data_IF_323256817653
#
_entry.id   IF_323256817653
#
_cell.length_a   1.000
_cell.length_b   1.000
_cell.length_c   1.000
_cell.angle_alpha   90.00
_cell.angle_beta   90.00
_cell.angle_gamma   90.00
#
_symmetry.space_group_name_H-M   'P 1'
#
loop_
_entity.id
_entity.type
_entity.pdbx_description
1 polymer ?
#
# COMPACT_ATOMS: atom_id res chain seq x y z
N UNK A 1 -15.21 46.17 29.49
CA UNK A 1 -14.21 46.98 28.54
C UNK A 1 -13.88 46.26 27.53
N UNK A 2 -14.87 46.35 26.34
CA UNK A 2 -15.08 45.64 24.98
C UNK A 2 -13.78 46.08 24.22
N UNK A 3 -12.68 45.41 23.89
CA UNK A 3 -12.04 45.58 22.70
C UNK A 3 -12.27 45.10 21.48
N UNK A 4 -12.73 46.00 20.83
CA UNK A 4 -13.10 45.75 19.75
C UNK A 4 -11.72 46.02 18.07
N UNK A 5 -11.49 45.48 17.87
CA UNK A 5 -10.56 45.71 16.38
C UNK A 5 -11.10 45.79 15.32
N UNK A 6 -11.72 47.02 14.85
CA UNK A 6 -11.97 46.93 13.55
C UNK A 6 -10.60 47.65 12.08
N UNK A 7 -10.77 46.80 11.17
CA UNK A 7 -9.64 46.66 10.41
C UNK A 7 -10.43 47.91 9.32
N UNK A 8 -10.24 48.82 9.07
CA UNK A 8 -10.56 49.79 7.90
C UNK A 8 -10.00 49.43 6.85
N UNK A 9 -10.60 48.73 5.85
CA UNK A 9 -10.16 48.67 4.16
C UNK A 9 -10.29 49.66 3.29
N UNK A 10 -10.12 51.09 3.63
CA UNK A 10 -10.10 52.16 2.60
C UNK A 10 -8.88 52.89 1.70
N UNK A 11 -8.38 51.95 1.12
CA UNK A 11 -7.23 51.78 0.16
C UNK A 11 -7.82 52.10 -1.23
N UNK A 12 -7.27 53.54 -1.98
CA UNK A 12 -7.74 54.11 -3.32
C UNK A 12 -6.47 53.36 -3.98
N UNK A 13 -7.18 52.33 -4.92
CA UNK A 13 -5.59 52.62 -5.93
C UNK A 13 -6.01 53.48 -6.73
N UNK A 14 -4.89 54.32 -7.72
CA UNK A 14 -5.29 55.02 -8.82
C UNK A 14 -5.34 54.15 -9.58
N UNK A 15 -6.22 54.95 -10.78
CA UNK A 15 -6.49 54.41 -12.16
C UNK A 15 -5.72 55.32 -13.19
N UNK A 16 -4.51 53.63 -13.46
CA UNK A 16 -3.39 54.58 -14.58
C UNK A 16 -4.40 53.63 -16.15
N UNK A 17 -5.30 54.26 -16.85
CA UNK A 17 -5.62 54.08 -18.29
C UNK A 17 -4.49 53.48 -19.29
N UNK A 18 -5.29 52.73 -20.21
CA UNK A 18 -4.60 51.86 -21.52
C UNK A 18 -4.31 50.58 -21.69
N UNK A 19 -5.82 50.58 -22.37
CA UNK A 19 -5.10 49.06 -24.06
C UNK A 19 -5.36 47.84 -23.39
N UNK A 20 -6.71 47.54 -23.77
CA UNK A 20 -7.36 45.93 -24.26
C UNK A 20 -6.63 45.86 -25.36
N UNK A 21 -6.04 44.78 -25.10
CA UNK A 21 -5.28 43.99 -26.41
C UNK A 21 -5.92 42.79 -27.11
N UNK A 22 -6.55 42.90 -28.35
CA UNK A 22 -7.38 41.83 -29.22
C UNK A 22 -7.27 40.51 -29.11
N UNK A 23 -7.98 39.84 -29.29
CA UNK A 23 -7.08 38.43 -29.60
C UNK A 23 -6.71 37.81 -30.78
N UNK A 24 -5.90 37.46 -30.48
CA UNK A 24 -4.99 36.54 -31.87
C UNK A 24 -5.65 35.67 -32.48
N UNK A 25 -6.13 35.65 -33.92
CA UNK A 25 -6.88 34.93 -34.64
C UNK A 25 -6.29 33.94 -34.95
N UNK A 26 -6.45 32.44 -34.33
CA UNK A 26 -5.84 31.12 -34.54
C UNK A 26 -6.20 30.15 -35.88
N UNK A 27 -5.75 30.32 -37.01
CA UNK A 27 -6.14 29.71 -38.40
C UNK A 27 -5.67 28.43 -38.47
N UNK A 28 -6.51 27.55 -38.75
CA UNK A 28 -5.72 26.48 -39.03
C UNK A 28 -5.39 26.28 -39.90
N UNK A 29 -3.95 25.57 -40.28
CA UNK A 29 -3.18 25.08 -41.63
C UNK A 29 -3.69 23.75 -41.93
N UNK A 30 -4.24 23.66 -42.60
CA UNK A 30 -4.23 22.17 -43.51
C UNK A 30 -3.62 21.52 -44.09
N UNK A 31 -3.69 19.80 -44.25
CA UNK A 31 -3.24 19.16 -44.68
C UNK A 31 -2.28 19.10 -46.18
N UNK A 32 -1.02 19.32 -45.60
CA UNK A 32 0.17 19.02 -47.00
C UNK A 32 0.59 17.66 -47.50
N UNK A 33 0.58 16.83 -48.07
CA UNK A 33 1.84 16.41 -48.84
C UNK A 33 1.74 14.67 -48.63
N UNK A 34 0.91 13.69 -48.68
CA UNK A 34 1.53 12.35 -49.63
C UNK A 34 2.60 12.55 -50.39
N UNK A 35 3.69 11.90 -50.39
CA UNK A 35 4.45 11.11 -51.56
C UNK A 35 3.76 9.45 -51.58
N UNK A 36 3.67 9.18 -52.60
CA UNK A 36 3.45 8.49 -53.83
C UNK A 36 4.24 7.20 -53.31
N UNK A 37 3.82 5.80 -53.60
CA UNK A 37 4.41 4.66 -54.35
C UNK A 37 5.88 4.24 -54.99
N UNK A 38 6.50 3.22 -54.36
CA UNK A 38 7.59 2.51 -54.93
C UNK A 38 7.14 1.24 -54.85
N UNK A 39 6.67 0.40 -55.77
CA UNK A 39 6.51 -1.05 -55.97
C UNK A 39 7.72 -1.70 -56.26
N UNK A 40 8.37 -2.61 -55.51
CA UNK A 40 9.40 -3.35 -55.55
C UNK A 40 9.22 -4.89 -54.56
N UNK A 41 8.76 -5.71 -55.83
CA UNK A 41 9.17 -7.20 -55.77
C UNK A 41 8.94 -8.59 -54.65
N UNK A 42 8.38 -9.45 -55.19
CA UNK A 42 7.46 -10.28 -54.79
C UNK A 42 9.04 -11.15 -54.71
N UNK A 43 9.03 -12.03 -53.38
CA UNK A 43 10.05 -13.04 -52.82
C UNK A 43 8.59 -14.37 -52.41
N UNK A 44 8.29 -15.50 -53.26
CA UNK A 44 7.42 -16.80 -53.31
C UNK A 44 8.24 -17.53 -51.91
N UNK A 45 7.73 -17.86 -51.48
CA UNK A 45 8.03 -18.91 -50.45
C UNK A 45 6.89 -20.25 -50.02
N UNK A 46 7.11 -20.81 -51.17
CA UNK A 46 6.64 -22.27 -50.92
C UNK A 46 6.03 -22.94 -49.77
N UNK A 47 5.42 -23.44 -49.56
CA UNK A 47 4.20 -23.99 -48.58
C UNK A 47 5.14 -25.60 -48.90
N UNK A 48 5.50 -26.78 -47.94
CA UNK A 48 5.33 -28.27 -47.83
C UNK A 48 4.25 -28.34 -47.33
N UNK A 49 3.45 -29.70 -47.93
CA UNK A 49 2.24 -30.48 -47.81
C UNK A 49 2.37 -31.04 -46.56
N UNK A 50 0.90 -31.52 -46.34
CA UNK A 50 0.67 -32.48 -45.56
C UNK A 50 0.85 -34.08 -46.18
N UNK A 51 1.08 -34.90 -44.99
CA UNK A 51 0.97 -36.40 -46.01
C UNK A 51 0.46 -37.29 -44.60
N UNK A 52 -0.92 -37.37 -44.36
CA UNK A 52 -1.05 -39.00 -43.72
C UNK A 52 -0.92 -39.66 -44.57
N UNK A 53 -0.35 -40.92 -43.64
CA UNK A 53 -1.17 -42.11 -43.23
C UNK A 53 -2.14 -43.13 -43.04
N UNK A 54 -2.82 -43.68 -44.25
CA UNK A 54 -3.72 -44.55 -43.88
C UNK A 54 -3.75 -45.95 -43.01
N UNK A 55 -5.07 -46.28 -42.96
CA UNK A 55 -5.66 -47.66 -42.17
C UNK A 55 -5.27 -48.95 -42.79
N UNK A 56 -5.02 -50.16 -41.73
CA UNK A 56 -5.64 -51.17 -42.18
C UNK A 56 -4.97 -52.56 -41.73
N UNK A 57 -5.08 -53.44 -41.58
CA UNK A 57 -6.32 -53.85 -40.87
C UNK A 57 -5.40 -55.01 -40.30
N UNK A 58 -6.01 -56.25 -39.09
CA UNK A 58 -6.21 -57.48 -38.99
C UNK A 58 -5.57 -58.07 -37.79
N UNK A 59 -6.33 -58.50 -36.89
CA UNK A 59 -5.49 -59.46 -36.37
C UNK A 59 -5.76 -61.01 -36.83
N UNK A 60 -4.89 -62.16 -36.01
CA UNK A 60 -5.64 -63.20 -35.77
C UNK A 60 -5.11 -63.58 -34.42
N UNK A 61 -6.42 -64.24 -33.60
CA UNK A 61 -6.36 -65.24 -32.89
C UNK A 61 -4.98 -66.62 -32.68
N UNK A 62 -5.41 -66.64 -31.18
CA UNK A 62 -5.18 -68.37 -30.89
C UNK A 62 -3.72 -68.64 -30.17
N UNK A 63 -3.90 -69.34 -28.89
CA UNK A 63 -3.15 -69.52 -28.19
C UNK A 63 -3.39 -70.13 -27.04
N UNK A 64 -3.16 -71.21 -26.92
CA UNK A 64 -4.00 -72.24 -25.22
C UNK A 64 -3.51 -72.01 -24.13
N UNK A 65 -4.03 -72.47 -23.10
CA UNK A 65 -3.88 -71.92 -21.52
C UNK A 65 -2.81 -73.04 -20.95
N UNK A 66 -1.44 -72.74 -20.67
CA UNK A 66 -0.15 -73.15 -19.85
C UNK A 66 -0.79 -72.91 -18.71
N UNK A 67 -0.07 -74.23 -17.79
CA UNK A 67 -0.38 -74.70 -15.95
C UNK A 67 0.35 -73.49 -15.65
N UNK A 68 0.09 -73.57 -14.34
CA UNK A 68 0.57 -72.64 -13.27
C UNK A 68 2.08 -73.53 -12.59
N UNK A 69 3.00 -72.23 -12.97
CA UNK A 69 4.48 -72.40 -12.20
C UNK A 69 4.15 -72.04 -10.94
N UNK A 70 4.48 -73.17 -9.76
CA UNK A 70 4.86 -72.81 -8.78
C UNK A 70 6.08 -71.45 -8.48
N UNK A 71 6.24 -70.78 -8.06
CA UNK A 71 7.02 -69.86 -7.41
C UNK A 71 8.12 -70.23 -6.44
N UNK A 72 8.93 -70.29 -6.65
CA UNK A 72 9.98 -70.75 -5.86
C UNK A 72 10.53 -69.50 -5.12
N UNK A 73 10.50 -69.50 -3.46
CA UNK A 73 10.52 -68.15 -2.71
C UNK A 73 11.79 -67.71 -2.86
N UNK A 74 12.52 -66.91 -3.44
CA UNK A 74 14.22 -66.31 -3.22
C UNK A 74 14.49 -65.56 -1.59
N UNK A 75 14.99 -65.99 -0.83
CA UNK A 75 15.29 -66.05 0.37
C UNK A 75 15.82 -63.94 0.54
N UNK A 76 16.57 -63.81 -0.92
CA UNK A 76 17.59 -62.59 -1.11
C UNK A 76 16.58 -61.34 -1.54
N UNK A 77 15.08 -61.61 -1.74
CA UNK A 77 14.54 -60.90 -1.62
C UNK A 77 13.64 -60.44 -0.65
N UNK A 78 13.70 -60.83 0.90
CA UNK A 78 12.96 -60.58 1.51
C UNK A 78 13.76 -59.83 2.79
N UNK A 79 14.93 -59.72 2.26
CA UNK A 79 16.42 -59.09 2.97
C UNK A 79 16.61 -57.90 2.54
N UNK A 80 16.15 -57.75 0.99
CA UNK A 80 16.30 -56.44 0.08
C UNK A 80 15.38 -55.75 0.19
N UNK A 81 13.46 -56.21 0.75
CA UNK A 81 12.70 -55.63 1.14
C UNK A 81 12.59 -54.91 2.23
N UNK A 82 13.24 -55.95 3.41
CA UNK A 82 13.20 -55.50 5.18
C UNK A 82 14.35 -53.74 4.89
N UNK A 83 15.61 -54.18 3.82
CA UNK A 83 16.54 -53.10 3.69
C UNK A 83 15.76 -52.02 3.28
N UNK A 84 14.92 -51.53 1.86
CA UNK A 84 14.40 -50.63 1.92
C UNK A 84 13.62 -50.20 2.84
N UNK A 85 12.74 -50.60 3.18
CA UNK A 85 11.58 -50.53 4.44
C UNK A 85 12.08 -49.66 5.39
N UNK A 86 13.64 -50.07 5.59
CA UNK A 86 14.72 -49.48 7.38
C UNK A 86 15.12 -48.04 6.23
N UNK A 87 15.37 -47.94 5.16
CA UNK A 87 15.48 -46.65 4.28
C UNK A 87 14.28 -45.88 4.34
N UNK A 88 13.00 -46.29 3.89
CA UNK A 88 12.28 -45.20 3.90
C UNK A 88 11.63 -44.58 5.22
N UNK A 89 11.72 -45.51 6.25
CA UNK A 89 11.51 -45.33 8.14
C UNK A 89 12.66 -44.20 8.30
N UNK A 90 13.86 -44.23 7.60
CA UNK A 90 14.85 -42.97 8.22
C UNK A 90 14.67 -42.18 7.74
N UNK A 91 14.30 -42.13 6.49
CA UNK A 91 14.11 -41.14 5.33
C UNK A 91 12.82 -40.47 5.62
N UNK A 92 12.00 -41.11 6.20
CA UNK A 92 10.39 -40.68 6.92
C UNK A 92 10.48 -40.16 8.14
N UNK A 93 11.30 -40.42 9.00
CA UNK A 93 11.55 -39.91 10.16
C UNK A 93 12.35 -38.51 10.34
N UNK A 94 13.38 -38.75 9.32
CA UNK A 94 14.15 -37.80 8.98
C UNK A 94 13.49 -36.27 8.15
N UNK A 95 12.94 -36.65 7.47
CA UNK A 95 11.83 -35.47 6.54
C UNK A 95 10.85 -35.21 7.80
N UNK A 96 9.78 -36.02 8.84
CA UNK A 96 9.04 -35.75 9.35
C UNK A 96 9.82 -34.36 10.93
N UNK A 97 10.78 -35.01 10.89
CA UNK A 97 11.74 -34.32 12.48
C UNK A 97 12.30 -33.00 11.49
N UNK A 98 12.93 -32.79 10.36
CA UNK A 98 13.05 -31.80 9.55
C UNK A 98 11.52 -30.94 9.60
N UNK A 99 10.52 -31.49 9.04
CA UNK A 99 9.63 -30.53 9.14
C UNK A 99 9.09 -30.25 9.88
N UNK A 100 8.73 -30.56 11.65
CA UNK A 100 8.22 -30.82 12.24
C UNK A 100 9.26 -29.67 13.20
N UNK A 101 10.56 -29.53 13.06
CA UNK A 101 11.76 -28.66 13.59
C UNK A 101 11.60 -27.69 12.50
N UNK A 102 11.21 -27.96 11.46
CA UNK A 102 11.03 -26.53 10.21
C UNK A 102 9.83 -25.34 11.05
N UNK A 103 9.11 -26.04 11.15
CA UNK A 103 7.48 -25.95 11.66
C UNK A 103 7.62 -25.01 13.31
N UNK A 104 7.97 -26.14 13.78
CA UNK A 104 8.26 -25.09 15.22
C UNK A 104 9.30 -24.17 15.63
N UNK A 105 10.18 -23.93 15.08
CA UNK A 105 10.88 -22.79 14.76
C UNK A 105 10.66 -21.47 13.80
N UNK A 106 9.40 -21.92 13.07
CA UNK A 106 9.20 -21.01 12.07
C UNK A 106 8.20 -19.97 13.38
N UNK A 107 7.40 -21.04 14.13
CA UNK A 107 6.67 -20.72 15.20
C UNK A 107 7.18 -19.99 16.69
N UNK A 108 7.96 -20.46 16.74
CA UNK A 108 8.73 -20.09 18.12
C UNK A 108 9.55 -18.87 17.50
N UNK A 109 10.25 -18.55 16.26
CA UNK A 109 10.94 -17.81 15.62
C UNK A 109 9.86 -16.10 16.25
N UNK A 110 9.42 -15.40 17.10
CA UNK A 110 8.83 -14.03 16.84
C UNK A 110 10.54 -13.50 16.12
N UNK A 111 10.17 -12.97 15.63
CA UNK A 111 10.76 -12.13 14.88
C UNK A 111 11.03 -10.48 15.55
N UNK A 112 12.33 -11.12 15.57
CA UNK A 112 12.60 -9.89 16.55
C UNK A 112 12.91 -8.86 15.83
N UNK A 113 12.05 -8.02 15.61
CA UNK A 113 12.29 -6.56 15.03
C UNK A 113 13.25 -6.17 15.59
N UNK A 114 14.64 -5.98 14.81
CA UNK A 114 16.21 -5.28 15.17
C UNK A 114 15.77 -3.85 14.61
N UNK A 115 15.23 -2.83 15.21
CA UNK A 115 15.10 -1.22 14.68
C UNK A 115 16.37 -0.31 15.35
N UNK A 116 17.08 0.32 15.14
CA UNK A 116 17.83 1.28 15.58
C UNK A 116 16.59 2.65 16.06
N UNK A 117 16.41 2.67 17.69
CA UNK A 117 16.37 3.81 18.40
C UNK A 117 17.40 4.31 18.96
N UNK A 118 17.09 5.69 19.24
CA UNK A 118 17.85 6.66 19.72
C UNK A 118 17.93 6.17 21.25
N UNK A 119 19.24 6.01 21.43
CA UNK A 119 19.20 5.75 22.67
C UNK A 119 19.50 6.56 23.92
N UNK A 120 18.54 7.37 25.47
CA UNK A 120 18.45 8.48 25.69
C UNK A 120 20.00 8.67 26.72
N UNK A 121 21.01 7.43 26.52
CA UNK A 121 21.85 7.19 27.48
C UNK A 121 22.96 6.88 26.91
N UNK A 122 22.98 6.69 25.21
CA UNK A 122 24.68 6.75 24.67
C UNK A 122 25.13 7.69 24.10
N UNK A 123 26.40 8.37 24.15
CA UNK A 123 27.13 9.18 24.09
C UNK A 123 26.84 9.18 22.09
N UNK A 124 25.81 9.40 21.42
CA UNK A 124 25.39 9.44 20.44
C UNK A 124 26.43 10.76 19.86
N UNK A 125 27.31 10.67 18.51
CA UNK A 125 27.90 11.64 18.25
C UNK A 125 26.64 12.28 17.50
N UNK A 126 26.40 13.55 18.23
CA UNK A 126 25.13 14.12 18.21
C UNK A 126 25.39 15.21 17.48
N UNK A 127 25.20 15.00 15.74
CA UNK A 127 25.67 15.59 14.38
C UNK A 127 24.71 17.00 14.98
N UNK A 128 24.92 17.76 15.89
CA UNK A 128 23.93 18.99 16.25
C UNK A 128 23.91 19.86 15.24
N UNK A 129 23.24 20.55 14.04
CA UNK A 129 23.12 21.81 13.15
C UNK A 129 24.28 22.75 14.02
N UNK A 130 24.71 22.95 15.08
CA UNK A 130 25.71 23.49 15.41
C UNK A 130 27.30 23.33 15.04
N UNK A 131 27.31 21.91 14.58
CA UNK A 131 29.00 21.11 14.04
C UNK A 131 29.30 22.41 12.94
N UNK A 132 30.56 21.94 12.30
CA UNK A 132 30.90 22.66 11.25
C UNK A 132 29.97 22.44 9.70
N UNK A 133 29.91 21.07 10.12
CA UNK A 133 28.87 20.80 8.48
C UNK A 133 27.20 20.52 9.11
N UNK A 134 26.77 21.60 9.94
CA UNK A 134 25.42 21.72 9.94
C UNK A 134 24.29 20.84 9.61
N UNK A 135 23.55 21.58 8.53
CA UNK A 135 22.35 20.53 8.00
C UNK A 135 23.02 19.92 6.97
N UNK A 136 24.28 20.15 6.36
CA UNK A 136 24.71 19.67 5.12
C UNK A 136 25.26 17.59 5.57
N UNK A 137 26.18 17.77 6.77
CA UNK A 137 26.30 16.66 7.70
C UNK A 137 25.04 15.93 8.58
N UNK A 138 24.39 16.23 8.63
CA UNK A 138 23.29 15.91 8.93
C UNK A 138 22.05 14.81 7.86
N UNK A 139 21.95 15.87 6.48
CA UNK A 139 21.38 15.09 5.35
C UNK A 139 22.18 14.28 4.80
N UNK A 140 23.65 14.31 4.76
CA UNK A 140 24.36 13.16 4.22
C UNK A 140 24.25 11.86 5.03
N UNK A 141 24.31 12.15 6.35
CA UNK A 141 23.90 10.92 7.01
C UNK A 141 22.70 9.90 7.38
N UNK A 142 21.93 10.98 6.79
CA UNK A 142 20.18 10.29 6.53
C UNK A 142 19.65 9.74 5.26
N UNK A 143 20.41 10.17 4.32
CA UNK A 143 20.03 9.82 3.32
C UNK A 143 20.30 8.35 2.70
N UNK A 144 21.10 7.79 3.26
CA UNK A 144 21.19 5.73 3.04
C UNK A 144 20.14 5.97 3.43
N UNK A 145 19.46 5.96 4.84
CA UNK A 145 18.62 4.98 5.01
C UNK A 145 17.04 5.75 4.15
N UNK A 146 17.00 5.81 3.01
CA UNK A 146 15.57 6.66 2.07
C UNK A 146 16.14 5.98 0.68
N UNK A 147 14.70 5.41 0.40
CA UNK A 147 15.27 4.67 -0.92
C UNK A 147 14.20 5.21 -1.79
N UNK A 148 14.31 5.21 -3.58
CA UNK A 148 12.76 5.34 -4.40
C UNK A 148 12.48 3.65 -3.99
N UNK A 149 11.04 4.41 -4.40
CA UNK A 149 9.62 2.94 -4.85
C UNK A 149 9.26 3.10 -6.05
N UNK A 150 9.28 2.34 -7.07
CA UNK A 150 8.20 2.40 -8.15
C UNK A 150 7.39 1.03 -8.27
N UNK A 151 6.20 1.65 -8.68
CA UNK A 151 5.29 0.31 -8.94
C UNK A 151 4.69 0.27 -9.94
N UNK A 152 4.63 -0.65 -10.26
CA UNK A 152 3.35 -0.99 -12.18
C UNK A 152 2.38 -1.64 -11.47
N UNK A 153 1.26 -0.80 -12.06
CA UNK A 153 -0.31 -1.59 -11.90
C UNK A 153 -0.48 -1.32 -13.10
N UNK A 154 -1.57 -2.67 -13.43
CA UNK A 154 -1.96 -2.95 -14.69
C UNK A 154 -3.85 -2.19 -14.29
N UNK A 155 -3.96 -1.22 -15.07
CA UNK A 155 -5.41 -0.82 -15.71
C UNK A 155 -5.96 -1.42 -17.22
N UNK A 156 -6.90 -1.30 -16.81
CA UNK A 156 -8.25 -2.14 -17.75
C UNK A 156 -9.11 -0.67 -18.14
N UNK A 157 -8.35 -0.21 -18.93
CA UNK A 157 -9.15 1.31 -19.64
C UNK A 157 -10.07 0.74 -20.27
N UNK A 158 -11.29 0.89 -20.13
CA UNK A 158 -12.64 0.65 -20.70
C UNK A 158 -12.71 1.53 -21.67
N UNK A 159 -12.40 1.91 -23.00
CA UNK A 159 -12.87 2.53 -24.02
C UNK A 159 -13.31 2.17 -24.90
N UNK A 160 -14.89 1.71 -24.95
CA UNK A 160 -15.69 1.29 -25.52
C UNK A 160 -15.60 0.49 -26.25
N UNK A 161 -15.68 -0.82 -27.37
CA UNK A 161 -15.29 -1.66 -28.18
C UNK A 161 -13.85 -1.56 -28.00
N UNK A 162 -12.84 -0.91 -27.94
CA UNK A 162 -11.73 -1.59 -27.69
C UNK A 162 -10.84 -1.04 -26.43
N UNK A 163 -11.42 -1.43 -25.52
CA UNK A 163 -10.46 -1.64 -24.04
C UNK A 163 -9.38 -2.59 -24.05
N UNK A 164 -8.68 -1.95 -23.39
CA UNK A 164 -6.77 -2.57 -23.67
C UNK A 164 -5.98 -2.74 -21.85
N UNK A 165 -5.37 -3.21 -21.56
CA UNK A 165 -4.92 -3.12 -20.74
C UNK A 165 -3.33 -2.56 -20.68
N UNK A 166 -3.20 -1.75 -19.70
CA UNK A 166 -1.79 -0.63 -19.77
C UNK A 166 -1.39 -0.31 -18.18
N UNK A 167 0.00 -0.55 -18.53
CA UNK A 167 0.69 -0.74 -17.57
C UNK A 167 1.11 1.09 -17.16
N UNK A 168 0.26 1.01 -15.90
CA UNK A 168 1.15 2.36 -15.11
C UNK A 168 2.04 2.56 -14.31
N UNK A 169 2.74 2.81 -14.32
CA UNK A 169 4.20 3.14 -13.29
C UNK A 169 3.60 4.12 -12.32
N UNK A 170 3.82 3.80 -10.79
CA UNK A 170 3.56 5.17 -9.54
C UNK A 170 5.19 4.94 -9.02
N UNK A 171 5.42 6.14 -8.50
CA UNK A 171 6.47 6.51 -7.81
C UNK A 171 6.04 6.87 -6.68
N UNK A 172 7.08 6.58 -5.25
CA UNK A 172 7.28 7.50 -4.20
C UNK A 172 8.46 7.16 -3.59
N UNK A 173 9.04 6.90 -2.27
CA UNK A 173 9.96 6.89 -1.36
C UNK A 173 9.62 6.18 -0.16
N UNK A 174 10.84 5.21 0.62
CA UNK A 174 10.33 4.87 1.73
C UNK A 174 11.65 4.92 2.46
N UNK A 175 11.65 4.69 4.10
CA UNK A 175 12.16 4.53 4.50
C UNK A 175 12.99 3.06 5.30
N UNK A 176 14.25 3.00 5.02
CA UNK A 176 14.56 1.30 5.74
C UNK A 176 14.49 1.94 7.32
N UNK A 177 13.69 0.99 7.41
CA UNK A 177 13.81 0.47 8.69
C UNK A 177 14.23 -0.84 9.65
N UNK A 178 14.53 -1.24 9.28
CA UNK A 178 15.70 -2.45 9.50
C UNK A 178 16.99 -2.92 8.54
N UNK A 179 17.86 -2.98 9.17
CA UNK A 179 19.60 -3.49 8.35
C UNK A 179 19.19 -5.01 7.43
N UNK A 180 17.75 -5.30 7.62
CA UNK A 180 17.61 -7.01 6.85
C UNK A 180 16.29 -6.62 6.18
N UNK A 181 16.26 -5.65 5.32
CA UNK A 181 15.52 -5.20 4.42
C UNK A 181 14.15 -4.70 4.25
N UNK A 182 13.52 -4.66 5.81
CA UNK A 182 11.89 -4.29 5.85
C UNK A 182 11.95 -2.42 5.64
N UNK A 183 11.28 -2.06 4.64
CA UNK A 183 11.08 -0.60 4.58
C UNK A 183 9.75 -0.37 5.33
N UNK A 184 9.38 0.69 5.43
CA UNK A 184 8.33 1.72 5.34
C UNK A 184 7.90 2.97 4.49
N UNK A 185 7.03 2.85 3.72
CA UNK A 185 6.05 3.50 3.20
C UNK A 185 4.99 4.04 3.37
N UNK A 186 4.12 4.22 2.00
CA UNK A 186 2.83 4.83 2.47
C UNK A 186 2.02 3.55 1.97
N UNK A 187 0.86 3.76 2.43
CA UNK A 187 0.05 2.45 1.95
C UNK A 187 -0.18 3.00 0.39
N UNK A 188 -0.75 4.04 0.21
CA UNK A 188 -0.89 4.28 -1.52
C UNK A 188 -0.25 4.56 -2.19
N UNK A 189 1.06 4.41 -1.90
CA UNK A 189 2.23 3.91 -2.52
C UNK A 189 2.46 2.79 -3.72
N UNK A 190 1.71 1.81 -2.66
CA UNK A 190 2.30 0.57 -2.94
C UNK A 190 0.46 -0.23 -3.01
N UNK A 191 -0.37 0.35 -3.42
CA UNK A 191 -2.13 0.30 -3.33
C UNK A 191 -2.28 -0.40 -5.08
N UNK A 192 -2.52 -1.66 -4.98
CA UNK A 192 -2.72 -1.93 -6.27
C UNK A 192 -1.49 -2.61 -7.11
N UNK A 193 -0.45 -2.46 -6.41
CA UNK A 193 0.59 -2.78 -7.39
C UNK A 193 0.76 -4.15 -7.71
N UNK A 194 1.46 -4.61 -8.80
CA UNK A 194 1.70 -5.76 -8.78
C UNK A 194 2.73 -6.33 -9.55
N UNK A 195 3.89 -5.21 -9.26
CA UNK A 195 5.38 -5.26 -8.92
C UNK A 195 6.10 -3.79 -8.53
N UNK A 196 6.56 -4.18 -7.29
CA UNK A 196 7.56 -3.04 -6.86
C UNK A 196 8.79 -3.28 -6.79
N UNK A 197 9.54 -2.11 -6.97
CA UNK A 197 11.10 -2.36 -6.75
C UNK A 197 11.96 -1.07 -6.18
N UNK A 198 12.30 -1.26 -5.57
CA UNK A 198 12.91 -0.70 -4.71
C UNK A 198 14.39 -0.33 -5.02
N UNK A 199 14.95 0.95 -5.63
CA UNK A 199 16.47 1.45 -5.48
C UNK A 199 16.67 2.26 -4.02
N UNK A 200 18.17 1.16 -4.28
CA UNK A 200 18.68 2.43 -2.80
C UNK A 200 19.74 3.36 -3.25
N UNK A 201 19.95 4.26 -2.78
CA UNK A 201 21.28 5.49 -2.79
C UNK A 201 22.39 5.19 -3.43
N UNK A 202 22.49 4.14 -3.51
CA UNK A 202 23.70 3.64 -4.15
C UNK A 202 23.77 3.18 -5.04
N UNK A 203 22.52 3.06 -6.16
CA UNK A 203 21.88 2.86 -7.48
C UNK A 203 21.51 1.15 -7.37
N UNK A 204 21.37 0.29 -6.65
CA UNK A 204 21.27 -1.34 -6.37
C UNK A 204 19.67 -1.06 -6.24
N UNK A 205 19.57 -1.70 -7.21
CA UNK A 205 17.62 -2.18 -7.08
C UNK A 205 17.60 -3.89 -6.70
N UNK A 206 16.14 -3.79 -6.41
CA UNK A 206 15.88 -4.83 -5.92
C UNK A 206 14.12 -5.27 -5.99
N UNK A 207 13.87 -6.00 -6.04
CA UNK A 207 12.01 -6.29 -6.18
C UNK A 207 11.69 -6.62 -4.50
N UNK A 208 11.23 -6.10 -4.41
CA UNK A 208 10.48 -5.98 -3.12
C UNK A 208 8.77 -6.33 -3.04
N UNK A 209 8.32 -7.78 -1.81
CA UNK A 209 7.37 -8.10 -1.52
C UNK A 209 6.50 -7.13 -0.51
N UNK A 210 5.15 -6.98 -1.25
CA UNK A 210 4.55 -6.57 0.39
C UNK A 210 4.42 -6.99 1.46
N UNK A 211 4.82 -6.83 3.00
CA UNK A 211 4.28 -7.66 3.28
C UNK A 211 2.85 -7.31 4.60
N UNK A 212 2.79 -6.13 4.54
CA UNK A 212 1.29 -5.60 4.53
C UNK A 212 1.30 -4.41 4.55
N UNK A 213 -0.11 -3.52 4.49
CA UNK A 213 -0.77 -2.34 4.53
C UNK A 213 -2.00 -1.88 5.03
N UNK A 214 -1.82 -0.89 5.91
CA UNK A 214 -3.37 -0.44 6.26
C UNK A 214 -3.45 1.20 5.87
N UNK A 215 -4.60 0.83 4.91
CA UNK A 215 -5.16 2.48 4.53
C UNK A 215 -5.29 3.28 5.42
N UNK A 216 -5.91 3.04 6.81
CA UNK A 216 -6.55 3.70 7.88
C UNK A 216 -5.29 4.87 8.49
N UNK A 217 -3.96 4.70 8.74
CA UNK A 217 -2.83 5.14 8.81
C UNK A 217 -1.95 5.38 7.85
N UNK A 218 -2.77 4.96 6.66
CA UNK A 218 -1.73 5.11 5.32
C UNK A 218 -0.11 4.95 5.98
N UNK A 219 0.01 3.59 6.29
CA UNK A 219 1.27 3.03 6.28
C UNK A 219 1.45 1.80 5.66
N UNK A 220 2.82 1.41 4.72
CA UNK A 220 3.06 -0.01 4.18
C UNK A 220 4.05 -0.51 5.05
N UNK A 221 4.27 -1.70 5.25
CA UNK A 221 5.85 -2.26 5.32
C UNK A 221 5.89 -3.28 3.46
N UNK A 222 7.11 -2.86 3.41
CA UNK A 222 7.69 -3.92 1.84
C UNK A 222 8.99 -4.66 2.41
N UNK A 223 9.18 -5.39 2.16
CA UNK A 223 10.64 -6.43 2.35
C UNK A 223 11.51 -6.57 1.22
N UNK A 224 12.87 -5.97 1.36
CA UNK A 224 13.87 -6.40 -0.34
C UNK A 224 14.59 -7.54 0.33
N UNK A 225 15.11 -8.43 -0.01
CA UNK A 225 16.22 -9.34 -0.08
C UNK A 225 17.46 -8.97 0.00
N UNK A 226 17.93 -7.79 1.26
CA UNK A 226 18.94 -7.32 1.16
C UNK A 226 19.69 -7.51 2.75
N UNK A 227 20.81 -7.41 3.21
CA UNK A 227 21.35 -6.99 4.05
C UNK A 227 22.43 -6.19 4.71
N UNK A 228 23.10 -5.53 5.92
CA UNK A 228 23.90 -5.13 5.89
C UNK A 228 23.01 -3.25 5.53
N UNK A 229 22.22 -3.25 5.50
CA UNK A 229 21.81 -1.92 4.90
C UNK A 229 21.42 -0.89 6.47
N UNK A 230 21.85 0.48 5.75
CA UNK A 230 21.35 1.85 7.22
C UNK A 230 19.93 2.27 7.37
N UNK A 231 19.57 1.46 8.83
CA UNK A 231 18.50 1.51 8.89
C UNK A 231 18.44 3.36 9.24
N UNK A 232 17.19 3.99 9.17
CA UNK A 232 17.03 5.35 9.77
C UNK A 232 16.99 5.11 11.46
N UNK A 233 17.28 6.18 11.90
CA UNK A 233 17.68 6.32 13.22
C UNK A 233 16.32 6.88 13.77
N UNK A 234 15.45 6.17 14.60
CA UNK A 234 14.26 6.33 15.30
C UNK A 234 14.17 7.23 16.35
N UNK A 235 13.51 8.70 16.20
CA UNK A 235 13.53 9.07 17.30
C UNK A 235 12.04 8.91 18.08
N UNK A 236 11.11 10.03 18.26
CA UNK A 236 10.13 10.00 19.71
C UNK A 236 9.35 11.01 18.91
N UNK A 237 8.06 10.64 18.28
CA UNK A 237 7.00 11.98 17.80
C UNK A 237 6.47 12.41 19.20
N UNK A 238 6.53 12.04 20.32
CA UNK A 238 5.58 12.56 21.30
C UNK A 238 6.44 13.50 22.19
N UNK A 239 7.57 13.51 22.15
CA UNK A 239 8.58 14.85 22.56
C UNK A 239 8.91 15.88 21.40
N UNK A 240 8.77 15.49 20.46
CA UNK A 240 9.00 16.95 19.37
C UNK A 240 8.34 18.34 19.44
N UNK A 241 8.64 19.61 19.42
CA UNK A 241 8.30 20.45 19.49
C UNK A 241 7.80 21.59 18.42
N UNK A 242 6.63 22.32 18.68
CA UNK A 242 6.50 23.31 17.27
C UNK A 242 7.81 24.16 17.58
N UNK A 243 7.86 24.72 16.34
CA UNK A 243 9.21 25.23 16.13
C UNK A 243 10.57 24.81 15.72
N UNK A 244 10.88 23.39 16.11
CA UNK A 244 11.98 22.41 15.66
C UNK A 244 12.08 21.88 13.85
N UNK A 245 13.57 22.29 14.16
CA UNK A 245 14.14 21.75 12.45
C UNK A 245 13.07 20.75 12.29
N UNK A 246 12.45 20.80 10.91
CA UNK A 246 11.74 19.42 9.96
C UNK A 246 13.27 19.30 8.64
N UNK A 247 13.53 18.34 8.39
CA UNK A 247 14.33 18.02 7.14
C UNK A 247 13.25 16.94 6.64
N UNK A 248 12.59 17.22 5.66
CA UNK A 248 11.61 15.94 4.54
C UNK A 248 12.83 15.59 3.64
N UNK A 249 12.96 14.21 3.51
CA UNK A 249 13.90 13.58 2.74
C UNK A 249 12.88 12.63 1.72
N UNK A 250 12.68 12.56 0.40
CA UNK A 250 12.23 11.69 -0.43
C UNK A 250 13.40 11.19 -1.62
N UNK A 251 13.22 10.50 -2.32
CA UNK A 251 13.63 9.93 -3.71
C UNK A 251 12.67 9.86 -4.33
N UNK A 252 12.05 10.98 -5.16
CA UNK A 252 11.47 11.10 -6.45
C UNK A 252 11.84 10.36 -7.77
N UNK A 253 11.41 9.37 -8.43
CA UNK A 253 11.66 8.94 -9.78
C UNK A 253 12.65 9.60 -10.23
N UNK A 254 13.80 9.30 -10.54
CA UNK A 254 14.73 9.75 -11.91
C UNK A 254 15.22 11.41 -11.24
N UNK A 255 14.85 11.62 -10.04
CA UNK A 255 15.36 13.36 -9.82
C UNK A 255 16.78 12.86 -8.58
N UNK A 256 16.92 11.82 -8.33
CA UNK A 256 17.47 10.75 -7.08
C UNK A 256 17.00 11.92 -5.61
N UNK A 257 17.95 11.83 -4.08
CA UNK A 257 17.35 11.87 -3.36
C UNK A 257 17.41 13.43 -3.47
N UNK A 258 15.91 13.94 -2.84
CA UNK A 258 15.73 15.15 -2.48
C UNK A 258 15.85 15.85 -0.86
N UNK A 259 15.85 16.68 -0.76
CA UNK A 259 16.19 17.20 0.56
C UNK A 259 15.34 18.39 0.57
N UNK A 260 14.38 18.75 1.60
CA UNK A 260 13.85 20.02 2.23
C UNK A 260 13.72 20.18 3.25
N UNK A 261 14.06 21.84 3.99
CA UNK A 261 14.07 21.93 5.73
C UNK A 261 12.86 22.78 5.65
N UNK A 262 12.18 22.85 7.31
CA UNK A 262 11.38 23.73 7.71
C UNK A 262 11.41 23.61 9.10
N UNK A 263 10.46 23.78 9.34
CA UNK A 263 9.98 23.70 10.69
C UNK A 263 8.69 22.71 10.97
N UNK A 264 8.89 22.46 12.05
CA UNK A 264 7.45 21.82 12.91
C UNK A 264 6.47 23.01 13.10
N UNK A 265 5.32 22.69 12.50
CA UNK A 265 4.20 24.03 12.40
C UNK A 265 3.40 23.74 13.88
N UNK A 266 2.90 22.47 13.22
CA UNK A 266 2.05 22.04 14.33
C UNK A 266 1.59 20.36 14.66
N UNK A 267 1.65 20.00 15.80
CA UNK A 267 1.46 18.63 16.25
C UNK A 267 -0.18 18.24 16.26
N UNK A 268 -0.40 16.77 16.49
CA UNK A 268 -1.38 16.37 16.34
C UNK A 268 -2.89 17.01 15.38
N UNK A 269 -2.41 17.61 13.96
CA UNK A 269 -3.16 17.99 13.58
C UNK A 269 -3.96 17.01 12.86
N UNK A 270 -5.68 17.56 12.91
CA UNK A 270 -6.75 16.40 12.75
C UNK A 270 -6.36 16.68 10.92
N UNK A 271 -6.60 16.08 10.14
CA UNK A 271 -6.42 16.17 8.52
C UNK A 271 -7.39 14.75 7.91
N UNK A 272 -8.45 14.94 7.41
CA UNK A 272 -8.64 14.17 6.34
C UNK A 272 -8.40 14.15 4.65
N UNK A 273 -7.33 12.62 5.27
CA UNK A 273 -6.38 12.38 3.72
C UNK A 273 -7.55 11.14 3.00
N UNK A 274 -8.03 11.36 1.67
CA UNK A 274 -9.04 9.88 0.77
C UNK A 274 -10.03 9.84 1.82
N UNK A 275 -10.32 10.82 2.43
CA UNK A 275 -11.45 10.30 3.65
C UNK A 275 -11.53 9.91 5.01
N UNK A 276 -10.35 9.41 5.35
CA UNK A 276 -9.43 8.82 6.55
C UNK A 276 -9.22 10.17 7.41
N UNK A 277 -9.61 10.34 8.15
CA UNK A 277 -9.41 11.20 9.16
C UNK A 277 -7.53 11.09 10.18
N UNK A 278 -6.90 11.74 10.47
CA UNK A 278 -5.51 11.07 10.97
C UNK A 278 -5.20 12.37 11.73
N UNK A 279 -4.31 12.00 12.87
CA UNK A 279 -3.71 13.02 13.36
C UNK A 279 -2.49 13.05 13.02
N UNK A 280 -1.76 14.52 12.51
CA UNK A 280 -0.30 14.66 11.25
C UNK A 280 0.33 15.13 12.24
N UNK A 281 1.66 15.93 11.89
CA UNK A 281 2.20 16.17 12.51
C UNK A 281 2.84 17.06 10.96
N UNK A 282 2.29 18.78 11.28
CA UNK A 282 2.24 19.89 9.99
C UNK A 282 4.09 20.36 10.59
N UNK A 283 4.46 20.45 8.93
CA UNK A 283 5.75 20.95 8.54
C UNK A 283 5.30 22.26 7.74
N UNK A 284 6.58 23.53 7.78
CA UNK A 284 6.76 24.04 6.47
C UNK A 284 7.83 23.26 5.62
N UNK A 285 8.52 22.27 5.76
CA UNK A 285 9.45 21.48 4.93
C UNK A 285 8.94 21.80 3.61
N UNK A 286 8.86 21.75 2.37
CA UNK A 286 8.37 21.76 1.36
C UNK A 286 8.13 20.32 0.53
N UNK A 287 6.75 20.17 0.91
CA UNK A 287 6.31 18.63 0.08
C UNK A 287 5.59 18.33 -0.67
N UNK A 288 6.13 17.56 -1.75
CA UNK A 288 5.84 17.61 -3.29
C UNK A 288 5.48 15.65 -3.67
N UNK A 289 4.39 15.75 -4.65
CA UNK A 289 4.83 13.83 -5.20
C UNK A 289 5.71 13.36 -5.70
N UNK A 290 6.33 12.46 -4.97
CA UNK A 290 7.50 11.57 -5.07
C UNK A 290 7.93 11.36 -3.53
N UNK A 291 7.91 12.44 -2.67
CA UNK A 291 8.25 12.53 -1.11
C UNK A 291 7.89 12.06 -0.31
N UNK A 292 6.47 11.28 -0.57
CA UNK A 292 5.16 10.42 -0.18
C UNK A 292 6.17 8.72 0.07
N UNK A 293 6.07 8.44 1.64
CA UNK A 293 6.64 7.07 1.66
C UNK A 293 8.03 7.42 2.59
N UNK A 294 8.64 8.73 2.02
CA UNK A 294 10.48 9.37 2.89
C UNK A 294 9.67 9.46 4.41
N UNK A 295 11.37 9.89 4.57
CA UNK A 295 11.06 9.92 5.53
C UNK A 295 11.54 11.72 6.00
N UNK A 296 10.44 12.32 7.85
CA UNK A 296 10.83 13.35 8.02
C UNK A 296 11.46 12.82 9.68
N UNK A 297 12.99 13.87 9.48
CA UNK A 297 13.60 13.78 10.14
C UNK A 297 13.87 15.33 10.86
N UNK A 298 14.67 15.35 12.30
CA UNK A 298 15.20 16.41 13.28
C UNK A 298 16.03 17.09 13.16
N UNK A 299 16.74 18.14 13.84
CA UNK A 299 18.12 18.48 13.61
C UNK A 299 19.39 17.25 13.93
N UNK A 300 18.90 16.35 14.80
CA UNK A 300 19.84 15.35 15.10
C UNK A 300 19.78 14.12 14.29
N UNK A 301 19.45 14.53 13.10
CA UNK A 301 19.12 13.37 11.89
C UNK A 301 18.24 11.74 12.96
N UNK A 302 16.78 12.06 13.39
CA UNK A 302 16.27 11.26 14.08
C UNK A 302 14.89 11.21 13.39
N UNK A 303 14.44 9.98 13.08
CA UNK A 303 13.27 9.67 12.01
C UNK A 303 12.07 10.26 12.95
N UNK A 304 11.42 11.73 12.62
CA UNK A 304 10.25 11.66 13.74
C UNK A 304 8.97 11.77 12.93
N UNK A 305 8.97 11.37 11.58
CA UNK A 305 7.60 10.87 10.64
C UNK A 305 7.84 10.31 9.80
N UNK A 306 6.54 9.94 9.18
CA UNK A 306 6.69 9.58 7.52
C UNK A 306 5.78 10.13 6.56
N UNK A 307 6.54 11.24 5.97
CA UNK A 307 5.97 11.90 4.90
C UNK A 307 4.99 11.19 4.18
N UNK A 308 3.73 12.24 4.09
CA UNK A 308 2.65 12.10 3.37
C UNK A 308 1.78 13.43 2.52
N UNK A 309 2.63 13.32 0.86
CA UNK A 309 2.12 13.99 0.50
C UNK A 309 0.78 14.25 -0.44
N UNK A 310 0.40 13.62 0.12
CA UNK A 310 -0.97 13.17 -0.43
C UNK A 310 -2.36 14.50 -0.30
N UNK A 311 -1.65 15.65 0.40
CA UNK A 311 -2.51 16.55 1.32
C UNK A 311 -1.91 17.86 1.14
N UNK A 312 -1.04 17.57 -0.06
CA UNK A 312 -0.41 18.90 -0.95
C UNK A 312 -1.96 19.39 -1.93
N UNK A 313 -2.54 20.04 -1.32
CA UNK A 313 -3.31 20.83 -1.65
C UNK A 313 -2.89 22.07 -2.50
N UNK A 314 -2.85 22.01 -3.83
CA UNK A 314 -1.80 22.46 -4.96
C UNK A 314 -2.29 23.70 -4.78
N UNK A 315 -2.90 24.53 -4.14
CA UNK A 315 -3.30 25.87 -3.63
C UNK A 315 -2.67 26.47 -2.09
N UNK A 316 -2.14 25.26 -1.23
CA UNK A 316 -2.19 25.48 -0.22
C UNK A 316 -0.12 25.58 0.08
N UNK A 317 0.31 26.46 -0.58
CA UNK A 317 1.62 26.57 -0.14
C UNK A 317 2.54 26.43 1.16
N UNK A 318 3.42 26.02 1.68
CA UNK A 318 3.80 25.26 2.94
C UNK A 318 3.13 24.54 4.11
N UNK A 319 2.29 23.85 3.53
CA UNK A 319 1.65 23.22 4.27
C UNK A 319 2.16 21.55 3.79
N UNK A 320 3.08 20.93 4.67
CA UNK A 320 3.41 19.69 4.68
C UNK A 320 2.96 18.87 6.02
N UNK A 321 2.97 17.73 5.09
CA UNK A 321 2.56 16.31 6.74
C UNK A 321 2.98 15.45 6.73
N UNK A 322 3.30 14.74 7.72
CA UNK A 322 4.02 13.50 7.93
C UNK A 322 3.29 12.96 9.23
N UNK A 323 3.07 11.48 9.33
CA UNK A 323 2.56 10.35 10.15
C UNK A 323 3.58 10.38 11.09
N UNK A 324 3.06 10.89 12.77
CA UNK A 324 4.14 10.32 13.69
C UNK A 324 4.69 8.85 13.44
N UNK A 325 6.22 9.58 13.97
CA UNK A 325 7.10 8.17 13.76
C UNK A 325 6.55 7.15 14.42
N UNK A 326 6.25 7.38 15.96
CA UNK A 326 5.64 6.30 17.52
C UNK A 326 4.04 5.43 16.23
N UNK A 327 3.61 6.34 15.75
CA UNK A 327 2.51 5.45 14.87
C UNK A 327 2.78 4.72 13.87
N UNK A 328 3.52 5.16 13.39
CA UNK A 328 4.05 4.13 12.15
C UNK A 328 4.61 3.00 12.18
N UNK A 329 5.42 3.24 13.36
CA UNK A 329 6.33 2.20 14.21
C UNK A 329 5.74 1.14 14.75
N UNK A 330 4.66 1.11 15.63
CA UNK A 330 3.35 0.57 16.18
C UNK A 330 2.68 -0.44 15.14
N UNK A 331 2.42 0.70 13.68
CA UNK A 331 1.78 -0.53 12.84
C UNK A 331 2.89 -0.91 11.77
N UNK A 332 3.73 -0.83 11.57
CA UNK A 332 4.83 -1.67 10.88
C UNK A 332 5.23 -2.51 12.05
N UNK A 333 5.17 -2.53 13.34
CA UNK A 333 5.42 -3.85 13.67
C UNK A 333 4.47 -4.93 13.88
N UNK A 334 2.77 -4.33 13.93
CA UNK A 334 1.48 -5.26 13.72
C UNK A 334 2.05 -5.90 12.28
N UNK A 335 2.06 -5.15 11.54
CA UNK A 335 1.90 -5.71 9.68
C UNK A 335 3.21 -6.83 9.50
N UNK A 336 4.32 -6.44 10.07
CA UNK A 336 5.70 -7.24 10.52
C UNK A 336 5.68 -8.58 10.83
N UNK A 337 4.89 -8.71 11.96
CA UNK A 337 4.15 -9.67 12.64
C UNK A 337 2.95 -10.50 12.41
N UNK A 338 1.77 -9.87 11.83
CA UNK A 338 0.61 -10.20 11.89
C UNK A 338 0.16 -10.29 10.48
N UNK A 339 0.89 -9.49 9.59
CA UNK A 339 0.16 -9.14 7.86
C UNK A 339 -0.59 -8.02 8.30
N UNK A 340 -1.20 -7.26 8.88
CA UNK A 340 -2.26 -6.86 9.25
C UNK A 340 -2.22 -6.06 10.69
N UNK A 341 -3.04 -4.69 10.66
CA UNK A 341 -2.91 -4.13 12.39
C UNK A 341 -4.01 -4.57 13.25
N UNK A 342 -3.46 -5.32 14.61
CA UNK A 342 -4.39 -5.84 15.17
C UNK A 342 -5.19 -4.67 16.12
N UNK A 343 -6.28 -5.40 16.09
CA UNK A 343 -7.30 -4.63 17.54
C UNK A 343 -8.13 -2.92 16.93
N UNK A 344 -7.95 -3.48 15.14
CA UNK A 344 -8.97 -2.70 14.12
C UNK A 344 -10.74 -2.85 14.24
N UNK A 345 -11.75 -2.70 14.53
CA UNK A 345 -12.72 -2.47 14.89
C UNK A 345 -13.55 -2.83 13.36
N UNK A 346 -14.54 -3.84 12.87
CA UNK A 346 -15.10 -4.34 11.54
C UNK A 346 -16.08 -4.64 11.99
N UNK A 347 -17.51 -4.00 11.29
CA UNK A 347 -18.81 -4.33 10.69
C UNK A 347 -18.76 -5.74 10.67
N UNK A 348 -17.70 -6.23 9.18
CA UNK A 348 -17.45 -7.42 8.51
C UNK A 348 -18.72 -7.31 7.58
N UNK A 349 -18.73 -6.00 6.64
CA UNK A 349 -19.26 -5.47 5.11
C UNK A 349 -18.74 -5.21 4.35
N UNK A 350 -18.30 -5.07 3.42
CA UNK A 350 -18.15 -4.16 2.31
C UNK A 350 -19.21 -2.97 1.71
N UNK A 351 -19.05 -1.99 1.64
CA UNK A 351 -20.11 -0.23 1.47
C UNK A 351 -19.32 -0.25 0.32
N UNK A 352 -20.59 0.53 -0.12
CA UNK A 352 -19.85 1.21 -1.82
C UNK A 352 -20.78 2.85 -1.13
N UNK A 353 -20.07 4.09 -1.50
CA UNK A 353 -20.65 4.87 -1.61
C UNK A 353 -21.29 5.27 -3.13
N UNK A 354 -22.57 6.20 -2.89
CA UNK A 354 -23.30 6.08 -3.83
C UNK A 354 -23.40 7.83 -3.76
N UNK A 355 -22.97 8.56 -4.31
CA UNK A 355 -22.35 10.19 -3.92
C UNK A 355 -23.14 10.78 -5.81
N UNK A 356 -23.59 10.32 -6.79
CA UNK A 356 -23.64 10.92 -7.64
C UNK A 356 -25.24 10.46 -8.16
N UNK A 357 -25.93 11.05 -9.09
CA UNK A 357 -27.03 10.56 -9.42
C UNK A 357 -27.03 9.46 -10.95
N UNK A 358 -25.51 9.31 -11.39
CA UNK A 358 -25.68 8.42 -12.46
C UNK A 358 -24.95 6.93 -11.23
N UNK A 359 -24.44 6.67 -10.51
CA UNK A 359 -23.96 5.59 -10.32
C UNK A 359 -25.42 4.86 -9.64
N UNK A 360 -26.11 6.17 -8.52
CA UNK A 360 -27.33 5.94 -8.18
C UNK A 360 -28.57 5.20 -9.15
N UNK A 361 -28.50 5.83 -10.24
CA UNK A 361 -29.16 4.59 -11.62
C UNK A 361 -28.67 3.46 -11.79
N UNK A 362 -27.03 3.44 -11.59
CA UNK A 362 -26.62 1.97 -12.17
C UNK A 362 -27.06 0.77 -11.08
N UNK A 363 -27.43 1.13 -9.56
CA UNK A 363 -27.64 0.79 -8.47
C UNK A 363 -29.28 0.48 -8.45
N UNK A 364 -29.84 1.35 -9.51
CA UNK A 364 -31.19 0.96 -8.87
C UNK A 364 -31.80 1.93 -7.92
N UNK A 365 -30.76 2.45 -7.26
CA UNK A 365 -31.60 3.24 -5.84
C UNK A 365 -32.03 4.99 -6.10
N UNK A 366 -32.63 5.86 -5.05
CA UNK A 366 -33.07 7.02 -5.11
C UNK A 366 -32.19 8.18 -4.70
N UNK A 367 -31.73 7.18 -3.75
CA UNK A 367 -31.04 8.55 -2.44
C UNK A 367 -29.94 8.35 -2.34
N UNK A 368 -28.70 8.65 -2.08
CA UNK A 368 -27.25 9.23 -2.32
C UNK A 368 -27.24 8.73 -1.20
N UNK A 369 -25.45 8.15 -0.56
CA UNK A 369 -25.40 7.30 0.91
C UNK A 369 -24.10 6.61 0.75
N UNK A 370 -24.03 5.71 2.05
CA UNK A 370 -23.28 4.39 1.90
C UNK A 370 -24.52 3.47 2.14
N UNK A 371 -24.01 2.23 0.77
CA UNK A 371 -24.77 0.99 0.57
C UNK A 371 -24.32 -0.35 1.37
N UNK A 372 -25.03 -0.92 2.00
CA UNK A 372 -24.14 -2.48 1.91
C UNK A 372 -24.32 -3.20 1.06
N UNK A 373 -22.56 -3.45 0.57
CA UNK A 373 -22.49 -4.33 -1.19
C UNK A 373 -22.86 -5.94 -0.39
N UNK A 374 -22.28 -6.23 0.78
CA UNK A 374 -21.83 -7.52 0.91
C UNK A 374 -21.81 -7.69 3.30
N UNK A 375 -22.39 -8.47 3.48
CA UNK A 375 -21.96 -9.13 4.37
C UNK A 375 -21.34 -10.45 4.63
N UNK A 376 -20.60 -10.39 5.26
CA UNK A 376 -19.09 -11.43 5.82
C UNK A 376 -20.21 -12.49 6.76
N UNK A 377 -20.28 -13.64 6.43
CA UNK A 377 -20.66 -14.43 7.04
C UNK A 377 -20.54 -14.64 8.98
N UNK A 378 -21.40 -14.67 9.49
CA UNK A 378 -20.77 -14.63 10.68
C UNK A 378 -20.22 -13.68 11.74
N UNK A 379 -20.27 -12.49 10.71
CA UNK A 379 -19.93 -11.47 11.68
C UNK A 379 -20.65 -10.54 12.14
N UNK A 380 -20.25 -9.92 13.13
CA UNK A 380 -21.39 -8.83 14.29
C UNK A 380 -22.40 -8.43 12.89
N UNK A 381 -22.14 -7.79 11.89
CA UNK A 381 -23.77 -6.86 11.20
C UNK A 381 -24.53 -8.40 10.83
N UNK A 382 -23.76 -9.31 10.44
CA UNK A 382 -24.70 -10.54 9.98
C UNK A 382 -25.59 -10.62 11.01
N UNK A 383 -24.83 -11.15 12.53
CA UNK A 383 -25.11 -11.45 13.48
C UNK A 383 -26.75 -10.30 13.93
N UNK A 384 -26.42 -9.34 14.11
CA UNK A 384 -27.35 -7.74 14.39
C UNK A 384 -28.25 -8.26 12.95
N UNK A 385 -28.18 -9.02 12.26
CA UNK A 385 -29.79 -8.95 10.96
C UNK A 385 -29.11 -7.56 9.78
N UNK A 386 -27.98 -7.20 9.76
CA UNK A 386 -27.79 -6.22 8.46
C UNK A 386 -27.64 -7.23 7.32
N UNK A 387 -28.34 -6.76 6.17
CA UNK A 387 -29.08 -7.27 4.66
C UNK A 387 -27.96 -6.13 3.53
N UNK A 388 -27.57 -6.89 2.46
CA UNK A 388 -26.99 -6.25 1.41
C UNK A 388 -28.38 -4.94 1.11
N UNK A 389 -27.92 -4.18 0.29
CA UNK A 389 -29.20 -2.71 -0.08
C UNK A 389 -29.63 -1.84 1.62
N UNK A 390 -28.76 -2.46 2.22
CA UNK A 390 -29.31 -1.46 3.45
C UNK A 390 -28.24 -0.20 2.93
N UNK A 391 -28.91 0.98 3.45
CA UNK A 391 -28.32 2.19 3.54
C UNK A 391 -27.98 2.31 5.06
N UNK A 392 -26.49 2.93 5.54
CA UNK A 392 -26.18 3.17 6.36
C UNK A 392 -26.46 4.69 6.33
N UNK A 393 -27.21 4.93 8.03
CA UNK A 393 -27.53 6.22 7.76
C UNK A 393 -26.45 6.84 9.68
N UNK A 394 -26.17 6.23 9.96
CA UNK A 394 -25.03 6.39 11.39
C UNK A 394 -24.69 4.80 11.90
N UNK A 395 -23.58 5.29 12.28
CA UNK A 395 -22.79 4.56 13.27
C UNK A 395 -22.70 5.25 14.20
N UNK A 396 -22.92 4.69 15.78
CA UNK A 396 -23.26 5.67 16.93
C UNK A 396 -23.61 6.80 16.55
N UNK A 397 -22.84 7.91 16.67
CA UNK A 397 -23.34 8.86 16.79
C UNK A 397 -23.08 9.73 15.84
N UNK A 398 -22.20 9.23 14.61
CA UNK A 398 -21.87 9.70 13.55
C UNK A 398 -22.62 9.45 12.63
N UNK A 399 -23.23 10.57 11.57
CA UNK A 399 -23.98 10.73 10.12
C UNK A 399 -23.09 10.12 9.53
N UNK A 400 -23.84 8.55 8.30
CA UNK A 400 -22.79 8.26 7.02
C UNK A 400 -23.43 8.72 6.44
N UNK A 401 -22.84 9.28 5.24
CA UNK A 401 -23.12 9.58 4.04
C UNK A 401 -21.58 8.90 2.73
N UNK A 402 -21.12 8.11 2.99
CA UNK A 402 -19.90 7.14 2.46
C UNK A 402 -19.45 6.51 3.57
N UNK A 403 -18.65 5.31 2.28
CA UNK A 403 -18.18 3.93 3.39
C UNK A 403 -16.71 4.72 4.42
N UNK A 404 -16.47 5.71 3.83
CA UNK A 404 -15.38 6.46 4.51
C UNK A 404 -15.32 6.88 6.03
N UNK A 405 -16.76 7.48 6.17
CA UNK A 405 -17.32 7.61 7.37
C UNK A 405 -17.81 6.29 8.16
N UNK A 406 -18.15 5.17 7.78
CA UNK A 406 -18.20 4.26 8.36
C UNK A 406 -17.46 3.72 9.18
N UNK A 407 -15.72 3.98 7.85
CA UNK A 407 -14.19 3.75 8.91
C UNK A 407 -14.30 4.43 9.85
N UNK A 408 -14.36 5.84 9.66
CA UNK A 408 -13.76 6.56 10.37
C UNK A 408 -14.91 6.89 11.82
N UNK A 409 -16.39 6.57 11.66
CA UNK A 409 -17.12 6.39 12.93
C UNK A 409 -16.55 5.11 13.57
N UNK A 410 -15.84 4.12 13.32
CA UNK A 410 -15.32 3.37 14.11
C UNK A 410 -13.95 3.24 14.53
N UNK A 411 -13.48 4.33 14.56
CA UNK A 411 -12.31 4.56 15.52
C UNK A 411 -12.19 5.07 16.45
N UNK A 412 -13.35 5.12 16.66
CA UNK A 412 -13.66 5.44 18.30
C UNK A 412 -14.06 4.17 19.18
N UNK A 413 -14.20 3.09 18.50
CA UNK A 413 -14.41 1.57 19.31
C UNK A 413 -13.12 0.66 19.31
N UNK A 414 -13.52 -0.32 19.91
CA UNK A 414 -12.52 -1.46 19.75
C UNK A 414 -13.28 -2.46 19.03
N UNK A 415 -12.46 -3.22 18.67
CA UNK A 415 -12.58 -4.84 18.48
C UNK A 415 -13.72 -5.53 19.44
N UNK A 416 -14.77 -5.91 19.64
CA UNK A 416 -15.44 -6.68 20.85
C UNK A 416 -16.58 -5.64 21.19
N UNK A 417 -16.56 -4.41 20.61
CA UNK A 417 -17.55 -3.29 21.54
C UNK A 417 -18.70 -3.65 20.41
N UNK A 418 -19.82 -3.31 21.43
CA UNK A 418 -21.28 -3.00 20.31
C UNK A 418 -21.60 -1.42 20.00
N UNK A 419 -21.58 -1.35 18.96
CA UNK A 419 -22.23 -0.59 18.43
C UNK A 419 -23.69 -0.16 17.95
N UNK A 420 -23.99 1.03 18.12
CA UNK A 420 -25.81 0.56 17.10
C UNK A 420 -25.44 1.49 15.85
N UNK A 421 -25.68 0.81 15.02
CA UNK A 421 -25.75 1.04 13.73
C UNK A 421 -27.30 1.01 12.97
N UNK A 422 -27.99 2.79 12.53
CA UNK A 422 -28.67 2.83 12.17
C UNK A 422 -29.19 2.72 10.81
N UNK A 423 -29.44 1.83 9.46
CA UNK A 423 -29.72 1.72 8.37
C UNK A 423 -30.94 2.05 7.95
N UNK A 424 -31.00 2.68 6.84
CA UNK A 424 -32.26 2.36 6.14
C UNK A 424 -32.71 1.31 5.18
N UNK A 425 -33.67 0.51 5.60
CA UNK A 425 -33.80 -0.32 4.47
C UNK A 425 -35.51 -0.50 3.89
N UNK A 426 -35.38 -0.26 2.88
CA UNK A 426 -36.33 0.62 2.25
C UNK A 426 -37.32 0.97 2.34
N UNK A 427 -36.92 2.34 3.06
CA UNK A 427 -37.70 3.58 3.50
C UNK A 427 -37.98 3.09 5.14
N UNK A 428 -37.56 2.09 5.70
CA UNK A 428 -37.52 1.76 7.21
C UNK A 428 -36.56 1.97 7.75
N UNK A 429 -36.76 2.75 9.00
CA UNK A 429 -35.22 3.22 9.79
C UNK A 429 -35.23 1.99 10.84
N UNK A 430 -34.02 1.23 10.74
CA UNK A 430 -34.14 -0.26 11.62
C UNK A 430 -32.28 0.44 12.51
N UNK A 431 -32.68 0.21 13.70
CA UNK A 431 -31.34 0.20 14.54
C UNK A 431 -30.68 -0.89 14.98
N UNK A 432 -29.77 -1.56 14.68
CA UNK A 432 -28.88 -2.81 14.93
C UNK A 432 -27.60 -2.39 15.96
N UNK A 433 -27.88 -3.42 16.94
CA UNK A 433 -26.35 -3.45 17.81
C UNK A 433 -25.90 -4.61 16.73
N UNK A 434 -24.50 -4.04 16.82
CA UNK A 434 -23.34 -4.61 15.68
C UNK A 434 -22.16 -4.64 16.96
N UNK A 435 -22.01 -6.43 17.12
CA UNK A 435 -20.49 -6.58 17.90
C UNK A 435 -19.31 -6.56 17.15
N UNK A 436 -18.80 -5.32 17.59
CA UNK A 436 -17.45 -5.35 16.14
C UNK A 436 -16.43 -6.28 16.63
N UNK A 437 -16.38 -6.71 15.07
CA UNK A 437 -15.29 -8.04 15.26
C UNK A 437 -13.48 -7.07 14.74
N UNK A 438 -12.55 -8.31 14.37
CA UNK A 438 -11.54 -7.41 14.38
C UNK A 438 -11.02 -7.73 13.15
N UNK A 439 -10.44 -6.62 12.55
CA UNK A 439 -10.06 -6.88 11.09
C UNK A 439 -8.84 -7.70 10.99
N UNK A 440 -8.92 -8.94 10.52
CA UNK A 440 -8.19 -9.94 10.18
C UNK A 440 -7.70 -9.61 8.68
N UNK A 441 -6.38 -10.19 7.97
CA UNK A 441 -6.18 -10.39 7.12
C UNK A 441 -7.05 -11.14 5.72
N UNK A 442 -7.37 -10.66 4.79
CA UNK A 442 -8.65 -10.96 4.01
C UNK A 442 -7.79 -12.37 2.86
#
# INVERSE_FOLDING_TARGET
>A
MENKWEYDYSGSYPNSGGGNPTPASYTPMGPTGEPSMGAGSSTDYTTPGASTPGFGPSAPMGGEPQPPRMKKSHPRLKKVAAGALALVLVAGVSFGGGYAGFYLADKTSSARIVYQSANPSGTATSTDASSADGLVGVINAITPSVVEITTEQMVTTSYGFWGGQQIVSGAGSGVIFTADGYIITNAHVVEGAQQITVKLNDGTTYNATLIGSDSQSDIAVIKIDASGLTPAILGDSDTIAIGETAIAVGNPSNLGVTSTDGIISALNRSVTVEGNTMNLIQTSAAISPGNSGGGLFNSKGELIGIVNAKNADENAEGLGFAIPINTAKAVAQDLIENGYVTGRPVLGITVVSITDAQTAMQYGVSTLGAYVQSVTEGSGAANAGMKVGDRIVSVGTKTVTTATDVTNALQDYAAGDTVQVQVDRNGELITLNVVLGEKTQA
#
